data_IF_227291037586
#
_entry.id   IF_227291037586
#
_cell.length_a   1.000
_cell.length_b   1.000
_cell.length_c   1.000
_cell.angle_alpha   90.00
_cell.angle_beta   90.00
_cell.angle_gamma   90.00
#
_symmetry.space_group_name_H-M   'P 1'
#
loop_
_entity.id
_entity.type
_entity.pdbx_description
1 polymer ?
#
# COMPACT_ATOMS: atom_id res chain seq x y z
N UNK A 1 23.27 -0.31 -23.33
CA UNK A 1 22.46 -0.44 -22.50
C UNK A 1 21.81 -0.29 -22.52
N UNK A 2 20.59 -1.45 -22.09
CA UNK A 2 19.24 -1.52 -21.98
C UNK A 2 18.61 0.03 -21.53
N UNK A 3 17.78 0.58 -22.05
CA UNK A 3 16.76 1.80 -21.82
C UNK A 3 16.52 1.28 -20.66
N UNK A 4 17.01 3.00 -19.99
CA UNK A 4 16.14 3.25 -18.54
C UNK A 4 14.99 2.76 -18.42
N UNK A 5 14.44 2.06 -17.57
CA UNK A 5 13.23 2.29 -17.53
C UNK A 5 12.16 3.05 -17.47
N UNK A 6 10.90 3.19 -17.83
CA UNK A 6 10.24 4.16 -17.63
C UNK A 6 10.14 4.85 -16.11
N UNK A 7 10.62 6.37 -16.17
CA UNK A 7 10.26 6.84 -14.52
C UNK A 7 9.12 6.50 -14.25
N UNK A 8 9.26 6.36 -12.60
CA UNK A 8 7.52 5.94 -11.83
C UNK A 8 7.24 7.33 -11.63
N UNK A 9 5.97 7.83 -12.34
CA UNK A 9 5.33 9.28 -12.03
C UNK A 9 3.80 9.27 -11.74
N UNK A 10 3.91 8.43 -10.58
CA UNK A 10 2.67 8.50 -9.97
C UNK A 10 1.84 9.68 -10.00
N UNK A 11 0.17 10.29 -10.12
CA UNK A 11 -0.54 11.05 -11.05
C UNK A 11 -1.74 11.17 -9.45
N UNK A 12 -1.53 9.92 -8.71
CA UNK A 12 -2.48 9.45 -7.52
C UNK A 12 -2.03 9.29 -6.55
N UNK A 13 -2.91 9.95 -4.77
CA UNK A 13 -2.51 9.46 -3.82
C UNK A 13 -3.74 9.09 -3.36
N UNK A 14 -3.97 7.60 -2.79
CA UNK A 14 -5.02 7.40 -1.68
C UNK A 14 -4.91 7.41 -0.29
N UNK A 15 -5.61 8.09 0.74
CA UNK A 15 -5.25 7.95 1.66
C UNK A 15 -6.00 7.29 2.99
N UNK A 16 -5.61 6.11 3.73
CA UNK A 16 -6.57 5.73 4.73
C UNK A 16 -6.38 5.84 5.95
N UNK A 17 -7.06 5.83 6.54
CA UNK A 17 -7.05 6.38 8.00
C UNK A 17 -7.71 4.88 8.83
N UNK A 18 -6.88 4.90 9.68
CA UNK A 18 -7.45 3.30 10.41
C UNK A 18 -7.34 3.72 12.19
N UNK A 19 -8.36 4.20 12.18
CA UNK A 19 -9.09 3.94 13.94
C UNK A 19 -9.02 2.26 14.40
N UNK A 20 -8.66 2.45 15.52
CA UNK A 20 -8.37 1.44 16.40
C UNK A 20 -9.45 0.18 16.02
N UNK A 21 -8.74 -1.07 15.73
CA UNK A 21 -9.61 -2.19 15.85
C UNK A 21 -10.53 -2.37 13.97
N UNK A 22 -9.97 -1.23 13.37
CA UNK A 22 -10.09 -1.55 12.29
C UNK A 22 -9.45 -2.62 10.80
N UNK A 23 -10.26 -3.22 9.97
CA UNK A 23 -9.23 -3.68 9.24
C UNK A 23 -9.64 -3.54 7.85
N UNK A 24 -9.28 -4.01 6.86
CA UNK A 24 -9.48 -4.39 5.54
C UNK A 24 -9.31 -5.44 4.97
N UNK A 25 -10.25 -6.11 4.28
CA UNK A 25 -10.46 -7.17 3.40
C UNK A 25 -9.77 -7.09 2.78
N UNK A 26 -9.40 -8.38 2.11
CA UNK A 26 -8.37 -8.50 0.29
C UNK A 26 -9.53 -7.93 -0.39
N UNK A 27 -8.39 -6.92 -1.11
CA UNK A 27 -9.03 -6.40 -2.56
C UNK A 27 -7.90 -6.54 -3.37
N UNK A 28 -7.70 -5.95 -4.96
CA UNK A 28 -7.67 -5.39 -5.70
C UNK A 28 -7.49 -3.93 -6.23
N UNK A 29 -6.43 -3.25 -6.74
CA UNK A 29 -6.74 -1.85 -7.09
C UNK A 29 -6.31 -2.33 -8.78
N UNK A 30 -7.85 -2.27 -9.35
CA UNK A 30 -8.35 -2.51 -10.51
C UNK A 30 -8.69 -1.44 -11.43
N UNK A 31 -8.28 0.01 -11.08
CA UNK A 31 -9.33 1.15 -11.07
C UNK A 31 -8.38 1.52 -12.36
N UNK A 32 -7.18 1.49 -12.35
CA UNK A 32 -5.86 2.43 -13.15
C UNK A 32 -5.73 1.77 -14.38
N UNK A 33 -5.62 2.50 -15.69
CA UNK A 33 -5.12 1.79 -16.58
C UNK A 33 -3.46 0.95 -16.89
N UNK A 34 -2.85 2.10 -16.45
CA UNK A 34 -1.92 1.78 -16.13
C UNK A 34 -1.07 0.43 -15.46
N UNK A 35 -0.16 -0.52 -16.08
CA UNK A 35 0.67 -1.29 -15.51
C UNK A 35 1.62 -1.29 -14.24
N UNK A 36 2.20 0.40 -13.82
CA UNK A 36 3.26 0.94 -13.02
C UNK A 36 2.49 -0.08 -11.51
N UNK A 37 4.07 0.32 -10.94
CA UNK A 37 3.49 -0.26 -9.66
C UNK A 37 2.57 0.30 -8.62
N UNK A 38 2.21 -0.25 -7.75
CA UNK A 38 1.42 0.45 -6.39
C UNK A 38 2.83 0.64 -5.46
N UNK A 39 2.51 1.53 -4.84
CA UNK A 39 3.57 1.90 -3.70
C UNK A 39 2.52 2.38 -2.39
N UNK A 40 2.99 1.97 -1.24
CA UNK A 40 2.19 2.02 0.03
C UNK A 40 2.91 1.93 1.15
N UNK A 41 3.16 3.48 1.36
CA UNK A 41 4.00 3.80 2.62
C UNK A 41 3.29 3.61 4.24
N UNK A 42 3.26 3.28 5.41
CA UNK A 42 2.48 2.59 6.37
C UNK A 42 3.27 3.76 7.81
N UNK A 43 2.33 4.39 8.30
CA UNK A 43 2.74 5.55 9.40
C UNK A 43 1.89 5.39 10.31
N UNK A 44 2.75 5.52 11.95
CA UNK A 44 1.92 5.00 12.89
C UNK A 44 1.93 3.47 13.77
N UNK A 45 0.60 2.86 13.82
CA UNK A 45 0.83 1.89 14.72
C UNK A 45 0.96 0.57 13.75
N UNK A 46 1.59 -0.36 13.95
CA UNK A 46 1.94 -1.53 13.02
C UNK A 46 0.53 -1.68 12.56
N UNK A 47 0.74 -2.41 11.33
CA UNK A 47 -0.24 -3.66 11.04
C UNK A 47 0.07 -5.14 10.26
N UNK A 48 -0.62 -6.42 10.23
CA UNK A 48 -0.73 -7.41 9.34
C UNK A 48 -0.98 -6.64 8.07
N UNK A 49 -0.05 -6.30 6.82
CA UNK A 49 -0.60 -6.48 5.17
C UNK A 49 -0.33 -7.87 4.88
N UNK A 50 -1.39 -8.25 4.68
CA UNK A 50 -1.96 -10.17 3.96
C UNK A 50 -1.77 -9.81 2.35
N UNK A 51 -0.75 -9.92 1.76
CA UNK A 51 -0.24 -9.98 0.31
C UNK A 51 -0.93 -11.50 -0.05
N UNK A 52 -1.72 -11.50 -1.13
CA UNK A 52 -2.28 -13.06 -1.45
C UNK A 52 -1.86 -13.10 -3.29
N UNK A 53 -2.82 -13.97 -3.72
CA UNK A 53 -2.57 -13.94 -5.59
C UNK A 53 -3.36 -12.75 -6.32
N UNK A 54 -2.46 -12.80 -7.65
CA UNK A 54 -3.68 -12.03 -8.59
C UNK A 54 -4.70 -12.71 -9.28
N UNK A 55 -5.19 -13.96 -8.97
CA UNK A 55 -6.18 -14.50 -9.56
C UNK A 55 -7.64 -14.94 -8.44
N UNK A 56 -7.53 -14.79 -7.32
CA UNK A 56 -8.59 -14.80 -6.19
C UNK A 56 -8.12 -14.62 -4.65
N UNK A 57 -8.97 -14.37 -4.00
CA UNK A 57 -8.78 -13.96 -2.36
C UNK A 57 -8.71 -14.97 -1.40
N UNK A 58 -8.84 -16.35 -1.97
CA UNK A 58 -8.03 -17.60 -1.54
C UNK A 58 -6.69 -17.15 -1.13
N UNK A 59 -6.19 -18.45 -0.51
CA UNK A 59 -5.16 -19.10 0.11
C UNK A 59 -3.97 -19.28 -1.30
N UNK A 60 -2.64 -19.65 -1.36
CA UNK A 60 -1.95 -18.80 -0.53
C UNK A 60 -1.84 -17.28 -0.30
N UNK A 61 -1.25 -16.90 0.53
CA UNK A 61 -1.19 -15.49 0.90
C UNK A 61 0.15 -15.54 1.91
N UNK A 62 0.84 -14.49 1.82
CA UNK A 62 2.16 -14.24 3.19
C UNK A 62 1.60 -12.99 4.17
N UNK A 63 1.77 -12.80 4.94
CA UNK A 63 1.06 -12.41 6.12
C UNK A 63 2.69 -11.29 5.72
N UNK A 64 2.95 -10.16 6.09
CA UNK A 64 4.15 -9.12 6.75
C UNK A 64 3.49 -8.11 7.53
N UNK A 65 4.49 -8.05 8.62
CA UNK A 65 4.36 -6.69 9.72
C UNK A 65 4.66 -5.51 8.84
N UNK A 66 4.00 -4.32 8.58
CA UNK A 66 4.74 -3.48 8.26
C UNK A 66 4.71 -2.56 9.76
N UNK A 67 5.36 -1.68 10.04
CA UNK A 67 5.59 -0.96 10.82
C UNK A 67 5.73 1.10 10.35
N UNK A 68 5.82 1.69 11.20
CA UNK A 68 5.71 3.08 10.88
C UNK A 68 6.93 3.04 9.60
N UNK A 69 6.61 3.89 8.93
CA UNK A 69 8.07 4.03 7.74
C UNK A 69 8.34 2.94 6.92
N UNK A 70 7.65 1.99 7.17
CA UNK A 70 7.71 0.90 6.24
C UNK A 70 7.23 0.72 4.91
N UNK A 71 7.47 0.35 3.90
CA UNK A 71 6.63 0.83 2.23
C UNK A 71 6.52 -0.53 1.40
N UNK A 72 5.34 -0.94 1.12
CA UNK A 72 5.53 -2.04 0.17
C UNK A 72 5.29 -1.54 -1.58
N UNK A 73 5.96 -1.87 -2.24
CA UNK A 73 5.72 -2.11 -3.78
C UNK A 73 5.42 -3.65 -4.24
N UNK A 74 4.61 -3.33 -4.90
CA UNK A 74 4.00 -4.17 -5.78
C UNK A 74 3.66 -3.74 -7.58
N UNK A 75 3.94 -4.85 -8.29
CA UNK A 75 4.40 -4.17 -9.92
C UNK A 75 4.00 -5.56 -10.32
N UNK A 76 4.30 -5.38 -11.96
CA UNK A 76 4.45 -6.40 -12.77
C UNK A 76 3.57 -7.52 -12.61
N UNK A 77 3.76 -8.58 -12.73
CA UNK A 77 2.90 -9.81 -12.46
C UNK A 77 2.00 -9.58 -11.31
N UNK A 78 2.80 -9.09 -10.17
CA UNK A 78 1.98 -8.74 -8.76
C UNK A 78 1.41 -7.60 -8.54
N UNK A 79 1.36 -6.92 -9.75
CA UNK A 79 0.34 -5.13 -9.78
C UNK A 79 -1.12 -5.75 -9.41
N UNK A 80 -1.62 -6.97 -9.74
CA UNK A 80 -3.26 -7.21 -9.50
C UNK A 80 -2.89 -8.25 -8.34
N UNK A 81 -2.37 -8.45 -7.32
CA UNK A 81 -2.43 -9.13 -6.06
C UNK A 81 -3.40 -8.92 -5.49
N UNK A 82 -4.17 -9.42 -4.79
CA UNK A 82 -5.07 -9.44 -3.43
C UNK A 82 -4.43 -9.12 -2.34
N UNK A 83 -4.76 -8.16 -1.79
CA UNK A 83 -4.13 -7.63 -0.55
C UNK A 83 -5.02 -6.90 0.17
N UNK A 84 -4.81 -6.92 1.55
CA UNK A 84 -5.35 -6.28 2.49
C UNK A 84 -4.86 -6.11 3.86
N UNK A 85 -5.28 -5.72 5.27
CA UNK A 85 -4.84 -5.61 6.27
C UNK A 85 -5.95 -5.95 7.37
N UNK A 86 -5.88 -7.53 7.35
CA UNK A 86 -6.65 -8.06 8.51
C UNK A 86 -6.37 -7.54 9.87
N UNK A 87 -5.26 -6.39 10.47
CA UNK A 87 -4.88 -6.27 11.99
C UNK A 87 -4.13 -5.11 11.84
N UNK A 88 -4.13 -4.25 12.84
CA UNK A 88 -4.06 -2.96 13.45
C UNK A 88 -3.22 -3.28 14.38
N UNK A 89 -2.30 -3.00 14.99
CA UNK A 89 -1.48 -3.27 16.53
C UNK A 89 -1.65 -1.91 17.23
N UNK A 90 -2.68 -1.71 17.79
CA UNK A 90 -2.97 -0.27 18.67
C UNK A 90 -1.75 -0.02 19.90
N UNK A 91 -1.41 1.02 19.71
CA UNK A 91 -0.38 1.25 20.57
C UNK A 91 1.28 1.09 20.27
N UNK A 92 1.56 0.83 18.94
CA UNK A 92 3.02 0.24 18.04
C UNK A 92 3.44 1.51 17.83
N UNK A 93 2.94 2.79 17.68
CA UNK A 93 3.10 3.94 16.73
C UNK A 93 4.88 4.36 17.76
N UNK A 94 5.68 4.54 16.48
CA UNK A 94 6.89 5.29 17.42
C UNK A 94 6.54 7.17 17.68
N UNK A 95 7.16 7.29 19.07
CA UNK A 95 6.43 8.60 19.34
C UNK A 95 6.63 9.69 18.57
N UNK A 96 7.83 9.80 17.48
CA UNK A 96 7.70 11.09 16.58
C UNK A 96 6.87 10.70 15.46
N UNK A 97 6.29 9.49 15.61
CA UNK A 97 4.97 9.94 14.63
C UNK A 97 3.45 9.58 15.47
N UNK A 98 3.48 9.32 17.10
CA UNK A 98 2.37 10.52 17.41
C UNK A 98 2.60 11.47 17.56
N UNK A 99 3.27 12.17 17.79
CA UNK A 99 3.98 13.67 17.50
C UNK A 99 3.30 14.86 16.11
N UNK A 100 3.36 13.75 15.05
CA UNK A 100 2.85 14.19 14.02
C UNK A 100 1.65 14.26 13.45
N UNK A 101 1.09 13.03 13.88
CA UNK A 101 -0.67 12.27 13.50
C UNK A 101 -1.66 12.18 14.62
N UNK A 102 -0.95 12.49 16.13
CA UNK A 102 -1.92 12.71 16.97
C UNK A 102 -2.02 11.42 17.39
N UNK A 103 -3.25 11.37 18.64
CA UNK A 103 -3.68 10.21 19.31
C UNK A 103 -4.88 9.18 18.32
N UNK A 104 -5.24 9.97 17.13
CA UNK A 104 -6.03 9.24 16.49
C UNK A 104 -5.83 10.05 14.53
N UNK A 105 -6.00 9.34 13.66
CA UNK A 105 -6.14 7.66 13.62
C UNK A 105 -4.49 7.08 14.15
N UNK A 106 -4.87 5.85 14.94
CA UNK A 106 -3.58 5.22 15.15
C UNK A 106 -2.89 4.58 13.87
N UNK A 107 -2.97 4.09 12.81
CA UNK A 107 -2.57 4.32 11.69
C UNK A 107 -3.07 4.63 10.44
N UNK A 108 -1.88 5.12 9.79
CA UNK A 108 -2.01 6.22 8.24
C UNK A 108 -1.14 5.53 7.14
N UNK A 109 -2.20 4.43 6.17
CA UNK A 109 -1.49 4.57 4.86
C UNK A 109 -1.65 5.19 3.62
N UNK A 110 -0.77 5.39 3.00
CA UNK A 110 -0.08 6.09 1.44
C UNK A 110 -0.35 5.46 0.21
N UNK A 111 -1.07 5.30 -0.40
CA UNK A 111 -1.02 4.52 -1.69
C UNK A 111 -0.92 5.38 -2.45
N UNK A 112 0.61 5.22 -3.52
CA UNK A 112 0.69 6.10 -4.62
C UNK A 112 0.44 5.22 -5.66
N UNK A 113 0.07 5.77 -6.86
CA UNK A 113 -0.85 5.08 -8.01
C UNK A 113 -0.33 6.06 -9.22
N UNK A 114 0.32 5.41 -10.10
CA UNK A 114 -0.16 6.17 -11.75
C UNK A 114 -1.30 5.62 -12.38
N UNK A 115 -2.41 6.44 -12.87
CA UNK A 115 -3.36 6.18 -13.28
C UNK A 115 -3.70 6.21 -15.05
N UNK A 116 -2.82 5.81 -15.60
CA UNK A 116 -2.88 6.18 -16.83
C UNK A 116 -1.57 6.24 -16.98
N UNK A 117 -1.09 5.02 -18.39
CA UNK A 117 0.35 4.95 -19.12
C UNK A 117 1.02 6.13 -19.23
N UNK A 118 2.49 6.46 -19.74
CA UNK A 118 2.83 7.71 -19.93
C UNK A 118 2.62 7.82 -21.22
N UNK A 119 2.19 9.16 -21.42
CA UNK A 119 1.83 9.83 -22.58
C UNK A 119 3.10 9.96 -23.84
N UNK A 120 3.73 9.05 -24.84
CA UNK A 120 4.56 9.19 -25.14
C UNK A 120 4.79 9.97 -25.79
N UNK A 121 5.15 11.12 -25.28
CA UNK A 121 5.59 12.49 -25.53
C UNK A 121 5.70 13.34 -24.51
N UNK A 122 6.31 14.04 -23.44
CA UNK A 122 6.71 14.97 -22.45
C UNK A 122 8.04 14.95 -21.40
#
# INVERSE_FOLDING_TARGET
DPDPAPAYTPDTALVNLYGRGSTMGLHQDRDEASTAPVVSLSLGDACTFRFGTPEHRGRPYTDVRLESGDLVVFGGPSRMAFHGVPKVFDGTAPAWCREVLGAEPGRVNITLRETRPPTLGG
#
